data_IF_170052658578
#
_entry.id   IF_170052658578
#
_cell.length_a   1.000
_cell.length_b   1.000
_cell.length_c   1.000
_cell.angle_alpha   90.00
_cell.angle_beta   90.00
_cell.angle_gamma   90.00
#
_symmetry.space_group_name_H-M   'P 1'
#
loop_
_entity.id
_entity.type
_entity.pdbx_description
1 polymer ?
#
# COMPACT_ATOMS: atom_id res chain seq x y z
N UNK A 1 17.67 -12.44 -0.56
CA UNK A 1 18.81 -13.05 -0.34
C UNK A 1 19.89 -13.02 0.80
N UNK A 2 20.19 -13.88 2.05
CA UNK A 2 21.00 -13.71 2.78
C UNK A 2 20.39 -13.10 4.18
N UNK A 3 21.38 -13.09 5.56
CA UNK A 3 20.20 -12.33 6.65
C UNK A 3 20.39 -10.57 6.33
N UNK A 4 19.08 -10.68 7.21
CA UNK A 4 18.62 -9.03 7.06
C UNK A 4 17.04 -8.76 6.29
N UNK A 5 16.38 -7.77 5.81
CA UNK A 5 15.62 -7.69 5.21
C UNK A 5 15.72 -7.60 4.08
N UNK A 6 15.62 -8.09 2.81
CA UNK A 6 15.29 -8.00 1.56
C UNK A 6 14.33 -6.71 1.11
N UNK A 7 14.81 -5.97 1.03
CA UNK A 7 14.03 -4.21 0.30
C UNK A 7 13.73 -4.05 -0.97
N UNK A 8 12.69 -3.90 -1.50
CA UNK A 8 12.39 -3.65 -3.01
C UNK A 8 12.29 -1.99 -2.28
N UNK A 9 12.61 -1.14 -3.29
CA UNK A 9 12.55 0.47 -2.92
C UNK A 9 12.05 1.20 -4.51
N UNK A 10 11.34 1.86 -4.91
CA UNK A 10 10.30 1.65 -6.24
C UNK A 10 10.25 2.97 -5.92
N UNK A 11 10.87 3.97 -6.61
CA UNK A 11 10.39 5.53 -6.72
C UNK A 11 9.63 5.89 -7.88
N UNK A 12 8.45 6.63 -7.28
CA UNK A 12 7.20 7.27 -8.67
C UNK A 12 7.80 8.56 -9.39
N UNK A 13 7.04 9.60 -9.64
CA UNK A 13 7.31 10.88 -10.28
C UNK A 13 6.71 11.98 -10.04
N UNK A 14 6.32 12.81 -11.07
CA UNK A 14 5.61 13.87 -10.66
C UNK A 14 4.32 13.75 -10.97
N UNK A 15 3.99 12.90 -12.29
CA UNK A 15 2.69 12.07 -12.77
C UNK A 15 1.91 11.72 -12.01
N UNK A 16 1.03 11.56 -12.64
CA UNK A 16 -0.71 10.73 -11.75
C UNK A 16 -0.10 9.26 -12.27
N UNK A 17 0.06 8.33 -11.39
CA UNK A 17 0.52 7.15 -11.72
C UNK A 17 -0.65 5.59 -11.08
N UNK A 18 -0.66 4.74 -11.88
CA UNK A 18 -1.43 3.95 -11.82
C UNK A 18 -0.35 2.89 -11.37
N UNK A 19 -0.38 2.29 -9.94
CA UNK A 19 1.06 1.48 -9.50
C UNK A 19 0.15 -0.03 -9.08
N UNK A 20 0.07 -0.83 -9.00
CA UNK A 20 -0.16 -2.35 -9.17
C UNK A 20 1.19 -2.84 -8.25
N UNK A 21 0.52 -3.92 -7.23
CA UNK A 21 1.24 -4.73 -6.83
C UNK A 21 0.79 -6.20 -6.59
N UNK A 22 1.07 -6.99 -6.92
CA UNK A 22 0.50 -8.59 -7.06
C UNK A 22 1.52 -9.58 -7.30
N UNK A 23 0.87 -10.84 -6.48
CA UNK A 23 1.58 -11.71 -6.26
C UNK A 23 1.46 -12.40 -7.68
N UNK A 24 2.62 -12.89 -8.02
CA UNK A 24 3.16 -13.47 -9.92
C UNK A 24 3.03 -14.77 -8.68
N UNK A 25 2.33 -15.87 -8.64
CA UNK A 25 3.17 -17.42 -7.70
C UNK A 25 4.12 -16.81 -6.44
N UNK A 26 5.32 -17.16 -6.21
CA UNK A 26 5.88 -16.88 -4.95
C UNK A 26 6.75 -15.58 -5.08
N UNK A 27 6.48 -15.00 -6.49
CA UNK A 27 7.12 -13.66 -6.94
C UNK A 27 6.20 -12.51 -6.61
N UNK A 28 6.79 -11.40 -5.98
CA UNK A 28 6.18 -10.30 -6.24
C UNK A 28 5.74 -9.16 -7.88
N UNK A 29 5.12 -9.02 -8.25
CA UNK A 29 4.86 -8.36 -9.34
C UNK A 29 4.60 -7.12 -9.04
N UNK A 30 5.10 -5.88 -9.38
CA UNK A 30 4.97 -4.39 -9.49
C UNK A 30 4.89 -3.72 -11.09
N UNK A 31 3.90 -3.28 -11.53
CA UNK A 31 3.73 -2.53 -12.35
C UNK A 31 3.39 -0.99 -12.38
N UNK A 32 3.88 -0.41 -13.33
CA UNK A 32 3.73 1.54 -13.37
C UNK A 32 2.90 1.15 -14.70
N UNK A 33 2.11 2.19 -15.01
CA UNK A 33 1.40 2.55 -16.46
C UNK A 33 2.23 3.67 -16.75
N UNK A 34 3.27 4.61 -16.47
CA UNK A 34 4.52 5.64 -16.62
C UNK A 34 5.26 4.73 -16.91
N UNK A 35 6.17 4.94 -18.59
CA UNK A 35 6.75 4.40 -18.99
C UNK A 35 6.48 2.89 -18.76
N UNK A 36 5.39 2.61 -18.48
CA UNK A 36 5.32 1.23 -18.55
C UNK A 36 6.34 -0.17 -18.44
N UNK A 37 6.20 0.82 -17.10
CA UNK A 37 7.01 -0.29 -15.82
C UNK A 37 6.56 -2.09 -15.65
N UNK A 38 7.09 -3.10 -15.65
CA UNK A 38 7.06 -4.13 -14.99
C UNK A 38 8.31 -4.85 -14.34
N UNK A 39 8.24 -5.25 -13.10
CA UNK A 39 9.34 -5.49 -12.19
C UNK A 39 8.73 -6.90 -11.70
N UNK A 40 9.31 -7.90 -11.41
CA UNK A 40 9.16 -9.37 -11.30
C UNK A 40 10.30 -9.60 -10.68
N UNK A 41 10.08 -9.65 -9.09
CA UNK A 41 10.92 -9.83 -8.13
C UNK A 41 10.97 -11.17 -7.41
N UNK A 42 11.84 -12.11 -6.83
CA UNK A 42 11.55 -13.35 -5.99
C UNK A 42 12.56 -12.52 -4.58
N UNK A 43 11.92 -13.43 -3.50
CA UNK A 43 12.93 -13.29 -2.12
C UNK A 43 12.47 -11.79 -1.60
N UNK A 44 11.71 -10.72 -2.42
CA UNK A 44 11.75 -9.74 -1.33
C UNK A 44 10.62 -9.46 -0.22
N UNK A 45 11.37 -9.15 0.72
CA UNK A 45 10.34 -9.27 2.29
C UNK A 45 9.59 -7.93 2.54
N UNK A 46 10.67 -6.87 2.29
CA UNK A 46 9.75 -5.48 2.04
C UNK A 46 9.93 -4.54 0.75
N UNK A 47 8.52 -3.72 0.37
CA UNK A 47 8.64 -3.02 -0.49
C UNK A 47 8.33 -1.35 -0.44
N UNK A 48 8.92 -0.77 -0.27
CA UNK A 48 8.97 0.90 0.10
C UNK A 48 8.64 1.50 -1.54
N UNK A 49 7.64 1.74 -1.19
CA UNK A 49 6.90 2.82 -2.68
C UNK A 49 6.82 4.40 -1.76
N UNK A 50 7.64 5.44 -2.54
CA UNK A 50 7.12 6.83 -2.44
C UNK A 50 7.07 7.06 -3.82
N UNK A 51 5.53 7.75 -3.83
CA UNK A 51 4.67 8.04 -4.93
C UNK A 51 5.12 9.66 -5.07
N UNK A 52 5.79 10.52 -4.68
CA UNK A 52 6.44 11.41 -4.45
C UNK A 52 5.22 12.48 -5.25
N UNK A 53 4.82 13.14 -6.43
CA UNK A 53 4.31 14.37 -6.78
C UNK A 53 2.91 13.76 -7.67
N UNK A 54 1.53 14.28 -7.73
CA UNK A 54 0.28 13.99 -9.03
C UNK A 54 -0.55 12.82 -7.79
N UNK A 55 -1.49 12.55 -8.56
CA UNK A 55 -3.05 12.20 -8.04
C UNK A 55 -2.36 10.65 -8.54
N UNK A 56 -1.99 9.93 -7.61
CA UNK A 56 -1.67 8.38 -7.53
C UNK A 56 -2.75 7.75 -7.55
N UNK A 57 -2.88 6.74 -8.29
CA UNK A 57 -3.81 5.03 -7.66
C UNK A 57 -2.65 4.10 -7.73
N UNK A 58 -3.04 3.62 -6.12
CA UNK A 58 -2.17 2.65 -6.14
C UNK A 58 -2.53 1.58 -5.15
N UNK A 59 -3.00 0.50 -5.82
CA UNK A 59 -3.34 -0.90 -5.90
C UNK A 59 -2.82 -2.22 -4.98
N UNK A 60 -2.32 -2.71 -3.89
CA UNK A 60 -2.10 -3.56 -3.37
C UNK A 60 -3.00 -5.04 -3.08
N UNK A 61 -2.85 -5.80 -4.40
CA UNK A 61 -3.53 -7.04 -3.98
C UNK A 61 -2.77 -8.14 -3.20
N UNK A 62 -3.89 -9.53 -2.93
CA UNK A 62 -2.71 -10.39 -1.61
C UNK A 62 -2.12 -10.43 -2.69
N UNK A 63 -0.92 -10.18 -1.65
CA UNK A 63 0.62 -11.06 -1.97
C UNK A 63 0.56 -12.56 -1.09
N UNK A 64 -0.23 -13.13 -0.92
CA UNK A 64 -0.20 -14.53 -0.34
C UNK A 64 0.49 -14.92 -1.36
N UNK A 65 1.13 -15.77 -0.71
CA UNK A 65 2.34 -17.20 -1.53
C UNK A 65 3.65 -16.52 -1.88
N UNK A 66 3.58 -14.94 -2.10
CA UNK A 66 4.98 -14.22 -1.64
C UNK A 66 5.71 -14.23 -0.44
N UNK A 67 7.32 -13.82 -0.38
CA UNK A 67 7.74 -13.87 0.91
C UNK A 67 7.05 -11.85 1.50
N UNK A 68 6.52 -11.56 0.75
CA UNK A 68 6.67 -10.12 1.04
C UNK A 68 5.78 -10.08 2.36
N UNK A 69 6.20 -9.16 3.56
CA UNK A 69 5.22 -9.41 4.59
C UNK A 69 5.06 -7.50 5.40
N UNK A 70 5.41 -6.94 4.58
CA UNK A 70 5.43 -5.22 5.06
C UNK A 70 5.72 -4.51 3.40
N UNK A 71 4.56 -3.63 3.22
CA UNK A 71 4.47 -2.88 2.14
C UNK A 71 4.70 -1.62 2.67
N UNK A 72 5.50 -0.30 2.63
CA UNK A 72 5.44 1.00 2.99
C UNK A 72 5.22 1.70 1.44
N UNK A 73 3.92 2.70 1.73
CA UNK A 73 3.68 3.44 0.82
C UNK A 73 3.67 5.27 1.33
N UNK A 74 4.51 5.73 0.99
CA UNK A 74 4.95 7.07 1.15
C UNK A 74 4.30 8.11 0.05
N UNK A 75 3.52 8.89 1.07
CA UNK A 75 3.08 9.86 -0.07
C UNK A 75 3.90 11.18 -0.02
N UNK A 76 4.95 11.39 0.63
CA UNK A 76 5.39 12.72 0.45
C UNK A 76 5.59 13.28 -0.70
N UNK A 77 5.86 14.45 -0.73
CA UNK A 77 6.19 14.93 -2.51
C UNK A 77 8.04 15.16 -2.94
N UNK A 78 9.09 14.35 -1.99
CA UNK A 78 9.97 14.42 -1.73
C UNK A 78 10.74 13.08 -1.66
N UNK A 79 11.58 12.41 -1.91
CA UNK A 79 12.47 11.55 -0.94
C UNK A 79 12.75 11.78 0.47
N UNK A 80 12.50 11.45 1.47
CA UNK A 80 12.76 11.66 2.38
C UNK A 80 12.55 12.95 3.13
N UNK A 81 11.01 13.30 2.32
CA UNK A 81 10.03 14.02 2.94
C UNK A 81 9.35 14.12 3.71
N UNK A 82 8.39 14.96 4.58
CA UNK A 82 7.87 14.43 5.60
C UNK A 82 6.18 15.01 5.75
N UNK A 83 5.32 15.35 4.73
CA UNK A 83 4.73 16.47 4.51
C UNK A 83 4.54 15.66 2.61
N UNK A 84 3.19 15.65 2.24
CA UNK A 84 2.29 14.87 1.47
C UNK A 84 2.46 16.37 0.56
N UNK A 85 1.78 16.08 -1.13
CA UNK A 85 2.05 16.56 -2.31
C UNK A 85 0.90 17.41 -2.35
N UNK A 86 0.28 17.88 -1.68
CA UNK A 86 -1.25 18.11 -1.84
C UNK A 86 -2.07 18.12 -2.87
N UNK A 87 -1.88 16.62 -3.51
CA UNK A 87 -2.82 15.47 -4.45
C UNK A 87 -3.26 14.80 -4.03
N UNK A 88 -4.53 14.04 -4.47
CA UNK A 88 -5.45 12.97 -4.14
C UNK A 88 -4.80 11.64 -4.62
N UNK A 89 -4.45 11.36 -3.72
CA UNK A 89 -4.06 10.01 -4.04
C UNK A 89 -5.04 8.83 -3.29
N UNK A 90 -5.54 7.99 -3.98
CA UNK A 90 -6.16 6.88 -3.87
C UNK A 90 -5.20 5.55 -3.80
N UNK A 91 -5.21 5.06 -2.66
CA UNK A 91 -4.65 3.70 -2.50
C UNK A 91 -5.95 2.37 -2.29
N UNK A 92 -5.63 1.44 -2.80
CA UNK A 92 -6.72 0.28 -2.32
C UNK A 92 -5.97 -0.99 -2.09
N UNK A 93 -6.45 -1.38 -0.92
CA UNK A 93 -5.92 -2.80 -0.52
C UNK A 93 -7.05 -3.98 -0.51
N UNK A 94 -6.15 -5.16 -1.39
CA UNK A 94 -7.50 -5.85 -1.80
C UNK A 94 -7.02 -7.24 -0.59
N UNK A 95 -8.49 -7.86 -0.16
CA UNK A 95 -8.32 -9.27 0.55
C UNK A 95 -8.06 -9.91 -0.53
N UNK A 96 -8.38 -11.25 0.48
CA UNK A 96 -8.88 -12.34 -0.41
C UNK A 96 -10.24 -13.25 -0.57
N UNK A 97 -10.48 -14.14 -1.26
CA UNK A 97 -11.77 -14.85 -1.30
C UNK A 97 -12.06 -15.32 -0.02
N UNK A 98 -11.05 -15.60 0.73
CA UNK A 98 -11.17 -16.27 2.36
C UNK A 98 -12.02 -14.89 3.45
N UNK A 99 -11.98 -15.51 4.34
CA UNK A 99 -12.19 -14.93 5.80
C UNK A 99 -11.19 -14.10 6.10
N UNK A 100 -11.16 -12.65 5.94
CA UNK A 100 -10.41 -11.88 6.56
C UNK A 100 -10.30 -10.75 7.63
N UNK A 101 -9.29 -10.57 8.38
CA UNK A 101 -9.41 -9.58 9.70
C UNK A 101 -8.56 -8.90 9.35
N UNK A 102 -9.19 -7.50 9.05
CA UNK A 102 -8.76 -6.15 8.57
C UNK A 102 -8.56 -5.23 9.97
N UNK A 103 -7.21 -4.67 10.54
CA UNK A 103 -7.24 -3.97 11.54
C UNK A 103 -6.51 -2.83 10.90
N UNK A 104 -6.64 -1.94 11.02
CA UNK A 104 -6.80 0.04 10.44
C UNK A 104 -5.89 0.44 11.93
N UNK A 105 -4.79 0.87 11.77
CA UNK A 105 -4.38 1.28 13.07
C UNK A 105 -3.37 2.54 12.80
N UNK A 106 -3.23 3.41 13.74
CA UNK A 106 -2.41 4.30 13.42
C UNK A 106 -0.92 3.90 14.24
N UNK A 107 0.20 3.98 13.90
CA UNK A 107 1.34 4.13 14.15
C UNK A 107 2.73 5.16 13.45
N UNK A 108 2.95 5.73 14.86
CA UNK A 108 3.90 7.06 14.23
C UNK A 108 3.47 8.28 13.46
N UNK A 109 2.00 8.47 13.61
CA UNK A 109 1.25 8.91 12.30
C UNK A 109 1.25 8.48 11.20
N UNK A 110 1.70 7.60 10.56
CA UNK A 110 0.84 6.95 9.91
C UNK A 110 -0.31 5.68 9.80
N UNK A 111 -1.27 5.44 8.63
CA UNK A 111 -1.67 4.66 8.96
C UNK A 111 -1.13 3.08 8.72
N UNK A 112 -1.81 2.01 9.45
CA UNK A 112 -1.16 0.82 9.27
C UNK A 112 -2.28 -0.54 8.76
N UNK A 113 -2.22 -0.77 8.05
CA UNK A 113 -3.38 -1.98 7.46
C UNK A 113 -2.82 -3.37 7.76
N UNK A 114 -3.59 -4.28 8.54
CA UNK A 114 -2.95 -5.58 8.95
C UNK A 114 -4.24 -6.41 8.88
N UNK A 115 -4.01 -7.53 8.46
CA UNK A 115 -4.67 -9.05 8.28
C UNK A 115 -4.53 -9.52 7.31
N UNK A 116 -3.76 -9.58 6.18
CA UNK A 116 -3.08 -9.89 5.56
C UNK A 116 -1.86 -10.27 5.30
N UNK A 117 -1.70 -11.05 4.58
CA UNK A 117 -0.18 -11.77 4.27
C UNK A 117 0.95 -10.81 4.29
N UNK A 118 0.79 -9.52 3.51
CA UNK A 118 1.60 -8.48 4.04
C UNK A 118 0.90 -7.32 4.92
N UNK A 119 1.30 -6.87 5.41
CA UNK A 119 1.06 -5.65 6.65
C UNK A 119 1.27 -4.33 5.27
N UNK A 120 0.40 -3.08 5.17
CA UNK A 120 0.85 -1.76 4.19
C UNK A 120 0.64 -1.11 5.45
N UNK A 121 1.48 0.09 5.22
CA UNK A 121 2.14 1.26 5.58
C UNK A 121 1.56 2.15 4.95
N UNK A 122 0.68 3.46 5.44
CA UNK A 122 0.61 4.82 4.51
C UNK A 122 1.39 6.26 5.33
N UNK A 123 1.97 6.61 5.14
CA UNK A 123 2.60 7.77 5.69
C UNK A 123 2.43 9.37 4.84
N UNK A 124 2.59 10.18 5.46
CA UNK A 124 2.38 11.07 5.10
C UNK A 124 1.29 11.91 4.18
N UNK A 125 0.03 10.87 4.87
CA UNK A 125 -1.39 10.75 3.70
C UNK A 125 -1.90 12.37 4.36
N UNK A 126 -2.67 12.99 3.52
CA UNK A 126 -3.31 13.96 3.81
C UNK A 126 -4.70 14.03 3.93
N UNK A 127 -5.38 13.75 4.73
CA UNK A 127 -6.86 13.42 4.96
C UNK A 127 -8.12 14.17 4.50
N UNK A 128 -7.51 15.36 4.03
CA UNK A 128 -8.29 16.75 2.68
C UNK A 128 -8.54 15.61 1.70
N UNK A 129 -7.16 15.08 0.94
CA UNK A 129 -7.24 14.71 -0.42
C UNK A 129 -6.80 13.44 -0.54
N UNK A 130 -6.43 12.26 0.48
CA UNK A 130 -6.00 11.03 0.11
C UNK A 130 -7.30 9.91 0.82
N UNK A 131 -7.24 8.95 0.22
CA UNK A 131 -8.31 8.06 0.74
C UNK A 131 -7.48 6.36 0.60
N UNK A 132 -8.23 5.98 1.29
CA UNK A 132 -7.77 4.60 1.56
C UNK A 132 -9.00 3.61 1.56
N UNK A 133 -8.74 2.46 0.40
CA UNK A 133 -10.20 1.96 0.69
C UNK A 133 -9.81 0.37 0.30
N UNK A 134 -10.47 -0.27 1.48
CA UNK A 134 -10.09 -1.60 2.17
C UNK A 134 -11.12 -2.74 1.41
N UNK A 135 -10.66 -4.03 0.54
CA UNK A 135 -11.73 -4.53 0.22
C UNK A 135 -11.40 -5.83 0.31
N UNK A 136 -12.73 -6.67 0.94
CA UNK A 136 -12.97 -7.87 1.00
C UNK A 136 -13.00 -8.80 0.34
N UNK A 137 -13.34 -8.90 -0.84
CA UNK A 137 -13.19 -9.56 -2.07
C UNK A 137 -14.00 -11.18 -1.81
N UNK A 138 -14.17 -11.05 -0.91
CA UNK A 138 -14.64 -12.74 -0.92
C UNK A 138 -14.77 -13.09 0.99
N UNK A 139 -15.73 -14.30 1.13
CA UNK A 139 -15.89 -14.51 2.97
C UNK A 139 -16.59 -14.16 3.36
N UNK A 140 -16.63 -14.07 4.87
CA UNK A 140 -17.09 -13.03 5.46
C UNK A 140 -15.83 -12.53 6.66
N UNK A 141 -15.83 -10.83 6.43
CA UNK A 141 -14.37 -10.36 6.86
C UNK A 141 -15.07 -9.50 8.16
N UNK A 142 -14.42 -9.02 8.59
CA UNK A 142 -14.49 -8.06 9.93
C UNK A 142 -13.03 -6.96 10.07
N UNK A 143 -13.81 -5.43 9.61
CA UNK A 143 -13.13 -4.56 9.27
C UNK A 143 -13.19 -3.43 11.00
N UNK A 144 -11.95 -3.39 11.68
CA UNK A 144 -11.29 -2.69 12.85
C UNK A 144 -10.93 -1.30 12.36
N UNK A 145 -11.45 -0.33 12.66
CA UNK A 145 -11.12 1.14 12.13
C UNK A 145 -10.72 1.23 13.42
N UNK A 146 -9.29 1.79 13.65
CA UNK A 146 -9.26 2.41 15.33
C UNK A 146 -9.23 3.64 15.09
N UNK A 147 -8.71 4.21 16.49
CA UNK A 147 -8.93 5.66 16.64
C UNK A 147 -7.83 6.68 16.25
N UNK A 148 -8.55 7.78 15.38
CA UNK A 148 -7.59 8.47 14.49
C UNK A 148 -7.13 8.18 13.24
N UNK A 149 -7.29 7.23 12.91
CA UNK A 149 -7.05 7.03 11.42
C UNK A 149 -7.77 7.60 10.29
N UNK A 150 -9.00 8.35 10.69
CA UNK A 150 -9.56 8.75 9.56
C UNK A 150 -9.46 10.54 9.76
N UNK A 151 -8.43 10.99 10.64
CA UNK A 151 -7.52 11.75 10.87
C UNK A 151 -6.37 12.21 9.60
N UNK A 152 -6.00 10.84 9.43
CA UNK A 152 -4.47 10.80 8.52
C UNK A 152 -5.24 10.53 7.02
N UNK A 153 -6.36 9.94 7.12
CA UNK A 153 -6.77 9.73 5.84
C UNK A 153 -8.21 9.09 5.02
N UNK A 154 -8.76 9.48 3.89
CA UNK A 154 -10.16 8.81 4.14
C UNK A 154 -10.30 7.50 3.99
N UNK A 155 -11.40 6.79 4.83
CA UNK A 155 -11.34 5.54 4.92
C UNK A 155 -12.57 5.16 4.15
N UNK A 156 -12.53 3.88 3.33
CA UNK A 156 -13.73 3.45 3.20
C UNK A 156 -13.52 1.80 3.04
N UNK A 157 -14.04 0.82 3.72
CA UNK A 157 -14.18 -0.49 3.49
C UNK A 157 -15.55 -1.44 2.57
N UNK A 158 -15.11 -1.53 2.02
CA UNK A 158 -16.40 -2.43 1.27
C UNK A 158 -16.04 -4.09 1.33
N UNK A 159 -17.17 -4.42 2.20
CA UNK A 159 -17.31 -6.00 2.02
C UNK A 159 -17.75 -7.01 0.52
#
# INVERSE_FOLDING_TARGET
GQAGTDVLVFNGSGAAEIIDLSANGARLRLTRNVANIVMDVDGMEQVNVNALGGADNITVNSLAGTFVAQINLNLASTIGGSSGDAQADAITVNGTAAVDAFNLTVVSGGVNVSGLAASVRITNSEAAFDTLVVHGLGGTDTFTIGTGVSSLIGVTTNQ
#
